data_IF_926283717243
#
_entry.id   IF_926283717243
#
_cell.length_a   1.000
_cell.length_b   1.000
_cell.length_c   1.000
_cell.angle_alpha   90.00
_cell.angle_beta   90.00
_cell.angle_gamma   90.00
#
_symmetry.space_group_name_H-M   'P 1'
#
loop_
_entity.id
_entity.type
_entity.pdbx_description
1 polymer ?
#
# COMPACT_ATOMS: atom_id res chain seq x y z
N UNK A 1 -4.21 -6.08 -17.71
CA UNK A 1 -4.33 -8.00 -17.55
C UNK A 1 -4.97 -8.04 -17.22
N UNK A 2 -5.96 -9.27 -17.11
CA UNK A 2 -7.58 -9.49 -17.15
C UNK A 2 -7.35 -11.25 -16.01
N UNK A 3 -7.81 -11.01 -15.08
CA UNK A 3 -7.97 -12.26 -14.33
C UNK A 3 -9.73 -12.14 -13.88
N UNK A 4 -9.63 -12.93 -13.98
CA UNK A 4 -11.21 -13.73 -13.23
C UNK A 4 -10.82 -14.41 -12.07
N UNK A 5 -11.92 -14.16 -11.05
CA UNK A 5 -12.34 -14.87 -9.98
C UNK A 5 -13.52 -15.19 -9.45
N UNK A 6 -13.88 -16.53 -9.16
CA UNK A 6 -15.42 -16.89 -8.75
C UNK A 6 -15.79 -16.17 -7.44
N UNK A 7 -17.09 -15.92 -7.84
CA UNK A 7 -17.91 -15.49 -6.32
C UNK A 7 -18.77 -16.87 -5.77
N UNK A 8 -18.12 -16.76 -4.26
CA UNK A 8 -18.79 -18.07 -3.15
C UNK A 8 -19.83 -17.66 -3.30
N UNK A 9 -20.50 -19.14 -3.01
CA UNK A 9 -22.08 -19.51 -2.26
C UNK A 9 -22.45 -17.79 -1.38
N UNK A 10 -21.55 -17.23 -0.57
CA UNK A 10 -21.73 -16.57 0.50
C UNK A 10 -21.74 -14.39 -0.41
N UNK A 11 -21.56 -14.72 -1.23
CA UNK A 11 -20.96 -13.77 -2.11
C UNK A 11 -19.71 -12.89 -2.08
N UNK A 12 -18.60 -13.71 -1.72
CA UNK A 12 -17.43 -12.81 -1.86
C UNK A 12 -16.96 -13.53 -3.22
N UNK A 13 -15.92 -12.85 -3.17
CA UNK A 13 -14.59 -12.77 -4.19
C UNK A 13 -13.22 -12.69 -3.52
N UNK A 14 -12.38 -13.81 -3.64
CA UNK A 14 -11.23 -13.56 -3.52
C UNK A 14 -10.49 -13.20 -3.90
N UNK A 15 -9.40 -11.98 -3.73
CA UNK A 15 -8.42 -11.40 -4.76
C UNK A 15 -7.10 -12.86 -5.13
N UNK A 16 -6.87 -12.51 -6.79
CA UNK A 16 -5.91 -13.76 -7.33
C UNK A 16 -4.45 -12.68 -6.34
N UNK A 17 -3.49 -13.66 -6.14
CA UNK A 17 -2.32 -13.33 -5.25
C UNK A 17 -1.42 -12.13 -6.01
N UNK A 18 -1.43 -11.99 -7.40
CA UNK A 18 -1.18 -10.70 -7.90
C UNK A 18 -1.44 -9.59 -7.75
N UNK A 19 -3.07 -9.24 -8.29
CA UNK A 19 -3.53 -8.26 -7.64
C UNK A 19 -3.77 -7.98 -6.08
N UNK A 20 -3.47 -9.08 -5.04
CA UNK A 20 -3.07 -8.52 -3.64
C UNK A 20 -1.59 -8.30 -3.62
N UNK A 21 -0.70 -8.89 -4.58
CA UNK A 21 0.74 -8.09 -4.50
C UNK A 21 0.50 -6.34 -5.25
N UNK A 22 -0.10 -6.13 -6.50
CA UNK A 22 -0.18 -4.85 -7.08
C UNK A 22 -0.78 -3.72 -5.62
N UNK A 23 -1.94 -4.05 -4.94
CA UNK A 23 -2.41 -3.33 -4.66
C UNK A 23 -1.91 -3.06 -3.41
N UNK A 24 -0.78 -4.18 -2.70
CA UNK A 24 0.00 -4.19 -1.75
C UNK A 24 -1.06 -4.62 -0.32
N UNK A 25 -2.01 -5.09 -0.33
CA UNK A 25 -3.16 -5.65 0.86
C UNK A 25 -2.70 -7.24 1.22
N UNK A 26 -2.31 -7.22 2.89
CA UNK A 26 -2.43 -8.09 3.27
C UNK A 26 -3.56 -9.18 4.00
N UNK A 27 -3.51 -10.53 4.19
CA UNK A 27 -4.82 -10.17 5.62
C UNK A 27 -5.20 -9.32 6.26
N UNK A 28 -6.33 -9.17 6.40
CA UNK A 28 -6.70 -7.96 7.43
C UNK A 28 -6.91 -6.60 7.40
N UNK A 29 -6.24 -6.45 6.18
CA UNK A 29 -6.50 -5.01 5.44
C UNK A 29 -7.56 -5.16 4.61
N UNK A 30 -7.64 -3.97 5.09
CA UNK A 30 -9.37 -3.03 4.06
C UNK A 30 -9.00 -2.49 2.77
N UNK A 31 -10.13 -2.77 1.64
CA UNK A 31 -10.00 -2.07 0.57
C UNK A 31 -11.99 -1.10 0.65
N UNK A 32 -11.46 -0.41 -0.40
CA UNK A 32 -12.47 0.56 -0.81
C UNK A 32 -12.94 0.11 -2.18
N UNK A 33 -14.62 0.03 -2.37
CA UNK A 33 -14.85 -0.19 -3.49
C UNK A 33 -15.75 1.55 -3.62
N UNK A 34 -16.31 1.59 -4.96
CA UNK A 34 -16.25 3.01 -5.53
C UNK A 34 -16.81 2.38 -6.73
N UNK A 35 -18.26 2.25 -7.37
CA UNK A 35 -18.82 2.22 -8.12
C UNK A 35 -19.44 3.09 -8.68
N UNK A 36 -18.83 3.27 -10.41
CA UNK A 36 -19.34 4.58 -11.27
C UNK A 36 -20.42 4.01 -12.41
N UNK A 37 -21.32 2.70 -11.75
CA UNK A 37 -22.22 2.17 -12.67
C UNK A 37 -21.94 1.81 -14.11
N UNK A 38 -20.66 1.33 -14.18
CA UNK A 38 -19.91 0.77 -15.04
C UNK A 38 -18.80 -0.37 -14.52
N UNK A 39 -18.27 0.31 -13.96
CA UNK A 39 -16.65 -0.30 -13.17
C UNK A 39 -16.82 -0.24 -11.86
N UNK A 40 -16.41 -1.16 -10.96
CA UNK A 40 -15.98 -0.51 -9.88
C UNK A 40 -14.82 -0.94 -9.84
N UNK A 41 -14.14 0.01 -8.94
CA UNK A 41 -12.56 0.21 -8.46
C UNK A 41 -12.66 -0.53 -7.61
N UNK A 42 -11.60 -1.12 -6.96
CA UNK A 42 -10.86 -1.27 -5.17
C UNK A 42 -9.97 -0.33 -5.23
N UNK A 43 -9.73 0.23 -3.86
CA UNK A 43 -8.72 0.86 -3.70
C UNK A 43 -8.44 0.49 -2.44
N UNK A 44 -7.20 0.32 -1.92
CA UNK A 44 -6.34 -0.26 -0.15
C UNK A 44 -7.03 1.07 0.27
N UNK A 45 -7.39 0.51 1.48
CA UNK A 45 -7.84 1.65 2.94
C UNK A 45 -6.51 2.24 3.40
N UNK A 46 -5.26 2.95 3.10
CA UNK A 46 -4.30 3.07 3.97
C UNK A 46 -4.91 3.98 5.01
N UNK A 47 -4.36 3.55 6.61
CA UNK A 47 -4.83 4.10 7.56
C UNK A 47 -3.53 4.54 7.43
N UNK A 48 -3.50 5.91 7.52
CA UNK A 48 -2.18 7.09 8.11
C UNK A 48 -1.69 6.32 9.11
N UNK A 49 0.00 6.24 9.55
CA UNK A 49 -0.14 5.75 10.79
C UNK A 49 0.14 6.88 11.41
N UNK A 50 -0.64 6.96 12.78
CA UNK A 50 -0.62 7.34 14.08
C UNK A 50 1.09 8.17 13.96
N UNK A 51 2.21 7.46 13.65
CA UNK A 51 3.26 7.99 13.81
C UNK A 51 3.83 8.72 12.46
N UNK A 52 3.15 8.93 11.53
CA UNK A 52 3.35 9.54 10.56
C UNK A 52 4.21 11.37 10.30
N UNK A 53 3.12 11.55 11.16
CA UNK A 53 3.73 13.37 11.63
C UNK A 53 5.11 12.97 12.40
N UNK A 54 5.26 12.32 13.05
CA UNK A 54 6.74 11.87 13.81
C UNK A 54 7.59 11.31 13.11
N UNK A 55 7.33 10.99 11.60
CA UNK A 55 8.51 10.31 10.67
C UNK A 55 9.89 11.34 10.59
N UNK A 56 10.67 11.18 11.00
CA UNK A 56 11.64 12.16 10.75
C UNK A 56 12.20 12.75 11.78
N UNK A 57 11.66 13.32 12.78
CA UNK A 57 11.72 14.11 14.25
C UNK A 57 13.35 14.10 14.58
N UNK A 58 13.82 13.21 14.33
CA UNK A 58 15.07 12.89 14.83
C UNK A 58 16.09 12.91 13.78
N UNK A 59 15.99 13.23 12.64
CA UNK A 59 16.40 13.46 11.60
C UNK A 59 16.58 14.83 10.58
N UNK A 60 16.98 15.79 11.33
CA UNK A 60 16.98 17.27 10.66
C UNK A 60 18.11 17.19 9.50
N UNK A 61 17.68 17.68 8.07
CA UNK A 61 18.55 17.46 7.23
C UNK A 61 18.41 16.36 6.31
N UNK A 62 17.63 15.00 7.09
CA UNK A 62 17.84 13.97 6.11
C UNK A 62 16.39 13.96 6.08
N UNK A 63 15.92 13.30 4.41
CA UNK A 63 14.56 13.64 3.98
C UNK A 63 13.60 12.19 5.13
N UNK A 64 12.32 12.59 4.97
CA UNK A 64 11.16 11.39 5.69
C UNK A 64 11.60 10.12 5.20
N UNK A 65 11.60 8.98 5.99
CA UNK A 65 11.41 7.82 5.91
C UNK A 65 12.47 7.18 4.77
N UNK A 66 12.30 5.54 4.99
CA UNK A 66 13.49 4.46 5.17
C UNK A 66 14.38 5.07 3.45
N UNK A 67 14.09 5.62 2.56
CA UNK A 67 14.63 6.01 1.17
C UNK A 67 15.49 6.65 1.44
N UNK A 68 15.15 7.94 2.50
CA UNK A 68 16.24 9.22 2.39
C UNK A 68 17.15 8.87 3.49
N UNK A 69 16.77 8.23 4.29
CA UNK A 69 17.71 7.43 5.54
C UNK A 69 18.85 6.56 4.46
N UNK A 70 18.03 5.62 3.97
CA UNK A 70 19.61 4.81 2.71
C UNK A 70 20.23 5.79 1.81
N UNK A 71 19.51 7.03 1.51
CA UNK A 71 20.02 8.21 0.60
C UNK A 71 21.49 8.80 1.07
N UNK A 72 21.33 9.16 2.76
CA UNK A 72 21.97 9.72 3.09
C UNK A 72 23.11 8.49 3.97
N UNK A 73 22.74 7.15 4.01
CA UNK A 73 24.00 6.36 4.69
C UNK A 73 25.05 6.00 3.60
N UNK A 74 24.30 6.03 2.09
CA UNK A 74 25.26 5.71 1.03
C UNK A 74 26.07 7.24 0.82
N UNK A 75 25.61 8.16 1.11
CA UNK A 75 26.54 9.37 0.74
C UNK A 75 27.57 9.47 1.78
N UNK A 76 27.21 9.36 3.06
CA UNK A 76 28.07 9.01 4.26
C UNK A 76 29.05 7.61 3.87
N UNK A 77 29.14 7.05 3.22
CA UNK A 77 29.84 5.89 2.99
C UNK A 77 30.77 5.94 2.29
N UNK A 78 30.74 6.94 0.84
CA UNK A 78 30.96 7.38 -0.32
C UNK A 78 31.11 6.53 -1.72
N UNK A 79 29.45 6.24 -1.44
CA UNK A 79 28.86 5.38 -2.51
C UNK A 79 27.66 6.21 -3.39
#
# INVERSE_FOLDING_TARGET
>A
MKKQAKVTSKGQITLPREIRRRLGVRAGDRVEFEDDGKVVEIRPVRKESAFEKYAGIGNPGIGKGRKAILKWMRELRGE
#
